data_IF_605928432732
#
_entry.id   IF_605928432732
#
_cell.length_a   1.000
_cell.length_b   1.000
_cell.length_c   1.000
_cell.angle_alpha   90.00
_cell.angle_beta   90.00
_cell.angle_gamma   90.00
#
_symmetry.space_group_name_H-M   'P 1'
#
loop_
_entity.id
_entity.type
_entity.pdbx_description
1 polymer ?
#
# COMPACT_ATOMS: atom_id res chain seq x y z
N UNK A 1 -78.50 6.07 35.33
CA UNK A 1 -79.73 7.74 35.55
C UNK A 1 -81.22 7.43 35.37
N UNK A 2 -82.49 6.89 35.75
CA UNK A 2 -83.38 6.65 35.18
C UNK A 2 -84.33 8.13 35.31
N UNK A 3 -84.96 8.60 34.23
CA UNK A 3 -85.10 10.07 33.62
C UNK A 3 -86.50 10.24 34.22
N UNK A 4 -86.56 10.34 34.94
CA UNK A 4 -87.62 10.74 35.79
C UNK A 4 -88.97 11.12 34.85
N UNK A 5 -88.86 12.01 33.97
CA UNK A 5 -89.61 12.87 32.62
C UNK A 5 -90.74 11.85 32.13
N UNK A 6 -90.64 10.92 31.82
CA UNK A 6 -91.16 10.13 30.39
C UNK A 6 -92.84 8.93 31.55
N UNK A 7 -92.02 8.62 32.67
CA UNK A 7 -92.98 8.26 33.54
C UNK A 7 -93.95 8.65 34.10
N UNK A 8 -93.70 9.88 34.31
CA UNK A 8 -95.04 11.23 34.44
C UNK A 8 -95.52 11.97 33.17
N UNK A 9 -95.42 11.35 32.28
CA UNK A 9 -96.12 11.56 30.62
C UNK A 9 -96.91 10.47 30.40
N UNK A 10 -96.57 9.41 31.03
CA UNK A 10 -97.58 8.59 30.76
C UNK A 10 -98.53 7.84 31.95
N UNK A 11 -98.25 8.32 32.94
CA UNK A 11 -99.19 9.01 34.21
C UNK A 11 -100.03 10.14 33.77
N UNK A 12 -99.58 10.94 32.96
CA UNK A 12 -100.38 11.98 32.79
C UNK A 12 -100.92 11.51 31.47
N UNK A 13 -101.25 10.85 30.77
CA UNK A 13 -102.36 10.64 29.83
C UNK A 13 -102.86 9.70 29.90
N UNK A 14 -102.59 8.92 31.27
CA UNK A 14 -103.43 7.84 31.96
C UNK A 14 -104.33 8.63 32.50
N UNK A 15 -104.37 9.21 33.27
CA UNK A 15 -104.55 10.49 34.11
C UNK A 15 -105.59 11.17 32.95
N UNK A 16 -105.34 11.94 32.40
CA UNK A 16 -105.95 12.64 31.00
C UNK A 16 -107.36 11.73 30.46
N UNK A 17 -106.78 10.57 29.94
CA UNK A 17 -107.94 9.74 29.57
C UNK A 17 -108.71 8.92 30.49
N UNK A 18 -108.11 8.89 31.77
CA UNK A 18 -109.27 8.21 32.45
C UNK A 18 -110.07 9.67 32.86
N UNK A 19 -110.06 10.84 32.85
CA UNK A 19 -110.71 11.91 32.71
C UNK A 19 -111.68 12.37 31.97
N UNK A 20 -111.23 11.88 30.13
CA UNK A 20 -112.09 12.09 29.52
C UNK A 20 -113.06 10.72 29.41
N UNK A 21 -112.74 9.59 30.13
CA UNK A 21 -113.55 8.55 29.80
C UNK A 21 -114.68 8.88 31.16
N UNK A 22 -114.43 8.99 32.31
CA UNK A 22 -114.88 9.78 32.97
C UNK A 22 -116.25 10.45 32.80
N UNK A 23 -115.85 11.32 32.56
CA UNK A 23 -116.46 12.75 31.30
C UNK A 23 -117.36 12.45 30.50
N UNK A 24 -117.01 11.25 30.07
CA UNK A 24 -117.96 10.45 28.64
C UNK A 24 -119.04 9.67 29.28
N UNK A 25 -118.58 8.94 30.58
CA UNK A 25 -119.76 8.19 31.45
C UNK A 25 -120.15 9.16 32.08
N UNK A 26 -119.82 10.11 32.80
CA UNK A 26 -120.84 11.01 33.47
C UNK A 26 -121.88 11.29 32.74
N UNK A 27 -121.42 11.87 31.45
CA UNK A 27 -122.19 13.10 30.30
C UNK A 27 -123.46 11.54 30.01
N UNK A 28 -123.01 10.62 29.37
CA UNK A 28 -124.02 9.25 29.59
C UNK A 28 -125.16 9.32 30.33
N UNK A 29 -124.62 8.98 31.62
CA UNK A 29 -125.56 9.23 32.53
C UNK A 29 -126.58 10.20 32.59
N UNK A 30 -125.79 11.05 32.64
CA UNK A 30 -126.99 12.26 32.73
C UNK A 30 -127.73 12.45 31.56
N UNK A 31 -127.42 11.46 30.57
CA UNK A 31 -128.37 11.29 29.16
C UNK A 31 -129.70 10.90 29.13
N UNK A 32 -129.00 9.22 30.21
CA UNK A 32 -130.16 8.27 30.27
C UNK A 32 -130.66 8.98 31.55
N UNK A 33 -130.83 9.45 32.06
CA UNK A 33 -131.72 10.01 33.27
C UNK A 33 -132.64 10.94 32.81
N UNK A 34 -131.78 11.94 32.03
CA UNK A 34 -133.08 13.05 31.03
C UNK A 34 -134.00 12.59 29.94
N UNK A 35 -133.80 11.16 29.61
CA UNK A 35 -134.64 10.49 28.75
C UNK A 35 -135.66 9.33 29.04
N UNK A 36 -135.29 8.87 30.66
CA UNK A 36 -136.33 8.54 30.66
C UNK A 36 -137.55 9.36 31.77
N UNK A 37 -137.05 10.70 32.04
CA UNK A 37 -137.91 11.21 32.53
C UNK A 37 -138.92 12.21 31.58
N UNK A 38 -138.82 11.84 30.14
CA UNK A 38 -139.83 12.52 29.03
C UNK A 38 -140.64 11.48 28.43
N UNK A 39 -140.83 10.45 28.71
CA UNK A 39 -141.29 8.90 28.23
C UNK A 39 -142.48 8.44 28.80
N UNK A 40 -143.60 9.41 28.50
CA UNK A 40 -144.94 8.79 28.97
C UNK A 40 -145.62 8.02 27.18
N UNK A 41 -145.20 6.65 27.07
CA UNK A 41 -145.91 6.07 25.71
C UNK A 41 -144.80 5.23 25.09
N UNK A 42 -145.65 4.39 24.87
CA UNK A 42 -144.96 3.15 23.73
C UNK A 42 -144.24 3.43 22.60
N UNK A 43 -142.70 2.78 22.51
CA UNK A 43 -141.86 2.37 21.92
C UNK A 43 -140.94 3.32 20.93
N UNK A 44 -140.87 4.63 21.67
CA UNK A 44 -140.21 5.47 21.06
C UNK A 44 -138.88 5.68 22.40
N UNK A 45 -138.61 5.06 23.25
CA UNK A 45 -137.82 5.30 24.92
C UNK A 45 -136.89 4.32 24.93
N UNK A 46 -136.90 3.33 24.38
CA UNK A 46 -136.68 1.87 23.91
C UNK A 46 -135.22 2.01 22.68
N UNK A 47 -135.74 3.23 21.74
CA UNK A 47 -134.48 3.06 20.58
C UNK A 47 -133.64 4.59 20.93
N UNK A 48 -134.36 4.87 21.76
CA UNK A 48 -132.91 6.63 21.77
C UNK A 48 -131.87 5.56 23.15
N UNK A 49 -132.37 4.70 24.23
CA UNK A 49 -131.52 4.06 25.10
C UNK A 49 -130.57 3.01 24.72
N UNK A 50 -130.68 2.50 23.15
CA UNK A 50 -130.42 1.41 22.29
C UNK A 50 -129.01 2.81 21.66
N UNK A 51 -129.27 3.46 21.06
CA UNK A 51 -128.10 4.47 20.06
C UNK A 51 -127.40 5.11 21.37
N UNK A 52 -127.84 5.73 22.63
CA UNK A 52 -126.97 5.94 23.35
C UNK A 52 -125.76 4.92 24.11
N UNK A 53 -126.34 3.46 24.09
CA UNK A 53 -125.65 2.84 25.22
C UNK A 53 -124.38 2.24 23.59
N UNK A 54 -125.05 2.45 22.78
CA UNK A 54 -124.28 2.06 21.64
C UNK A 54 -122.98 3.25 20.99
N UNK A 55 -123.42 4.19 21.31
CA UNK A 55 -122.48 5.65 20.97
C UNK A 55 -121.50 5.36 22.75
N UNK A 56 -121.95 5.18 23.43
CA UNK A 56 -120.72 4.75 24.94
C UNK A 56 -119.94 3.84 24.48
N UNK A 57 -120.40 2.71 24.16
CA UNK A 57 -119.74 1.48 23.75
C UNK A 57 -118.75 2.09 22.39
N UNK A 58 -118.56 2.49 21.70
CA UNK A 58 -118.17 3.11 20.48
C UNK A 58 -117.04 4.22 20.66
N UNK A 59 -117.52 4.95 21.98
CA UNK A 59 -116.35 5.45 22.40
C UNK A 59 -115.57 5.29 23.10
N UNK A 60 -116.07 4.55 24.40
CA UNK A 60 -114.96 4.00 25.18
C UNK A 60 -113.88 2.51 24.33
N UNK A 61 -114.41 2.20 22.90
CA UNK A 61 -113.62 1.47 22.16
C UNK A 61 -112.43 2.15 21.39
N UNK A 62 -113.01 3.52 21.20
CA UNK A 62 -112.27 4.46 20.52
C UNK A 62 -110.64 5.09 21.49
N UNK A 63 -111.51 5.40 22.73
CA UNK A 63 -110.78 5.44 23.49
C UNK A 63 -109.73 4.68 24.23
N UNK A 64 -110.32 3.51 24.13
CA UNK A 64 -109.17 2.40 24.37
C UNK A 64 -108.23 1.52 23.58
N UNK A 65 -108.65 2.19 22.46
CA UNK A 65 -107.56 2.19 21.72
C UNK A 65 -107.19 2.68 21.07
N UNK A 66 -106.94 4.29 21.34
CA UNK A 66 -106.48 5.27 21.43
C UNK A 66 -105.14 5.22 22.54
N UNK A 67 -105.89 4.70 23.87
CA UNK A 67 -105.10 4.50 24.96
C UNK A 67 -103.83 3.33 24.49
N UNK A 68 -104.57 2.06 24.12
CA UNK A 68 -103.52 1.06 23.65
C UNK A 68 -102.45 2.01 22.88
N UNK A 69 -102.96 1.91 21.95
CA UNK A 69 -101.69 2.63 20.51
C UNK A 69 -100.81 3.67 21.43
N UNK A 70 -101.31 4.85 22.47
CA UNK A 70 -100.47 5.63 22.88
C UNK A 70 -99.75 5.28 24.05
N UNK A 71 -99.91 3.94 24.56
CA UNK A 71 -99.30 3.21 25.80
C UNK A 71 -98.06 2.18 24.80
N UNK A 72 -98.85 2.03 23.93
CA UNK A 72 -97.61 1.14 23.06
C UNK A 72 -96.37 1.89 22.44
N UNK A 73 -96.94 3.21 21.70
CA UNK A 73 -95.97 3.96 21.54
C UNK A 73 -95.22 4.78 22.52
N UNK A 74 -95.47 5.15 23.84
CA UNK A 74 -94.70 5.63 24.80
C UNK A 74 -93.87 4.78 25.40
N UNK A 75 -94.02 3.18 25.39
CA UNK A 75 -93.32 2.19 25.77
C UNK A 75 -91.80 1.92 24.97
N UNK A 76 -92.47 1.81 23.63
CA UNK A 76 -91.58 1.74 22.96
C UNK A 76 -90.05 3.13 22.65
N UNK A 77 -90.57 4.40 22.62
CA UNK A 77 -89.96 5.41 23.18
C UNK A 77 -89.03 5.11 23.96
N UNK A 78 -89.27 4.92 25.57
CA UNK A 78 -88.80 4.88 26.64
C UNK A 78 -87.53 3.33 25.94
N UNK A 79 -87.94 2.14 25.70
CA UNK A 79 -86.80 1.23 24.80
C UNK A 79 -86.08 1.94 24.41
N UNK A 80 -86.57 2.78 23.45
CA UNK A 80 -85.50 3.57 22.49
C UNK A 80 -84.50 4.59 23.29
N UNK A 81 -84.89 5.23 24.17
CA UNK A 81 -84.48 5.94 25.32
C UNK A 81 -83.37 5.47 26.29
N UNK A 82 -83.79 4.29 26.69
CA UNK A 82 -82.55 3.45 27.38
C UNK A 82 -81.31 3.02 26.25
N UNK A 83 -81.88 2.44 24.99
CA UNK A 83 -80.91 1.68 24.26
C UNK A 83 -79.97 2.93 24.01
N UNK A 84 -80.46 4.11 23.86
CA UNK A 84 -79.59 5.05 23.12
C UNK A 84 -78.58 5.63 24.67
N UNK A 85 -79.45 5.48 25.59
CA UNK A 85 -78.82 5.94 27.00
C UNK A 85 -77.10 5.02 27.18
N UNK A 86 -77.55 3.60 27.07
CA UNK A 86 -76.69 2.65 26.94
C UNK A 86 -75.57 2.78 26.54
N UNK A 87 -76.11 3.28 24.90
CA UNK A 87 -74.99 3.04 23.76
C UNK A 87 -74.27 4.48 24.16
N UNK A 88 -75.04 5.71 24.59
CA UNK A 88 -73.94 6.99 25.01
C UNK A 88 -72.98 6.27 26.16
N UNK A 89 -73.19 5.62 27.46
CA UNK A 89 -72.33 4.84 27.97
C UNK A 89 -71.04 4.18 27.26
N UNK A 90 -71.41 3.81 25.81
CA UNK A 90 -70.16 3.03 25.61
C UNK A 90 -70.82 1.10 25.37
N UNK A 91 -71.98 0.74 25.83
CA UNK A 91 -72.13 -0.72 25.39
C UNK A 91 -73.04 -0.30 23.55
N UNK A 92 -72.37 -0.32 22.75
CA UNK A 92 -72.82 -0.38 21.16
C UNK A 92 -73.27 -1.86 20.92
N UNK A 93 -73.71 -2.86 21.77
CA UNK A 93 -74.37 -3.73 21.88
C UNK A 93 -75.92 -3.87 21.68
N UNK A 94 -76.11 -2.94 22.17
CA UNK A 94 -77.78 -3.02 22.74
C UNK A 94 -78.44 -2.50 21.75
N UNK A 95 -79.85 -2.99 21.56
CA UNK A 95 -80.74 -3.07 20.37
C UNK A 95 -82.03 -2.86 20.79
N UNK A 96 -82.65 -2.12 19.57
CA UNK A 96 -84.51 -1.94 20.22
C UNK A 96 -84.67 -3.20 19.58
N UNK A 97 -85.70 -4.24 20.34
CA UNK A 97 -85.58 -5.51 19.76
C UNK A 97 -87.49 -5.18 19.83
N UNK A 98 -88.15 -6.07 18.87
CA UNK A 98 -89.72 -5.84 18.59
C UNK A 98 -90.37 -4.54 17.64
N UNK A 99 -89.34 -4.01 17.25
CA UNK A 99 -89.96 -3.33 16.47
C UNK A 99 -91.17 -3.69 15.07
N UNK A 100 -92.49 -3.99 15.90
CA UNK A 100 -93.56 -4.17 14.98
C UNK A 100 -94.48 -3.31 14.25
N UNK A 101 -94.00 -1.77 14.19
CA UNK A 101 -94.20 -0.78 13.56
C UNK A 101 -93.91 -0.49 12.31
N UNK A 102 -94.46 -0.42 10.87
CA UNK A 102 -93.90 0.10 9.57
C UNK A 102 -94.28 2.18 9.53
N UNK A 103 -94.47 2.99 10.91
CA UNK A 103 -94.61 4.26 10.48
C UNK A 103 -93.57 5.00 10.90
N UNK A 104 -93.24 6.21 10.91
CA UNK A 104 -91.88 7.19 11.29
C UNK A 104 -91.31 6.85 12.58
N UNK A 105 -92.40 6.26 13.72
CA UNK A 105 -91.68 5.51 14.56
C UNK A 105 -90.52 4.11 14.53
N UNK A 106 -91.01 3.48 13.70
CA UNK A 106 -91.05 1.95 13.25
C UNK A 106 -89.65 2.83 12.51
N UNK A 107 -89.50 3.57 11.44
CA UNK A 107 -88.17 3.82 11.08
C UNK A 107 -87.41 4.64 11.37
N UNK A 108 -87.08 5.19 12.64
CA UNK A 108 -86.99 6.11 13.83
C UNK A 108 -86.24 4.75 15.03
N UNK A 109 -86.80 4.00 14.96
CA UNK A 109 -86.01 2.71 15.72
C UNK A 109 -85.13 1.74 15.52
N UNK A 110 -85.92 1.61 13.85
CA UNK A 110 -85.32 0.77 12.61
C UNK A 110 -83.48 1.76 12.35
N UNK A 111 -83.32 3.25 12.38
CA UNK A 111 -82.33 3.88 12.12
C UNK A 111 -81.60 4.03 13.60
N UNK A 112 -82.29 4.04 14.64
CA UNK A 112 -81.17 4.47 15.45
C UNK A 112 -80.53 2.65 15.53
N UNK A 113 -80.98 1.35 15.86
CA UNK A 113 -80.04 0.45 15.46
C UNK A 113 -79.26 0.35 14.67
N UNK A 114 -79.32 0.98 13.31
CA UNK A 114 -78.70 1.09 12.10
C UNK A 114 -77.11 2.30 12.71
N UNK A 115 -77.24 2.69 13.07
CA UNK A 115 -76.25 3.66 13.77
C UNK A 115 -75.59 3.46 14.97
N UNK A 116 -76.43 1.96 15.83
CA UNK A 116 -75.28 1.88 16.25
C UNK A 116 -74.51 0.35 15.79
N UNK A 117 -75.17 -0.27 14.84
CA UNK A 117 -74.26 -1.63 13.74
C UNK A 117 -73.55 -0.75 13.70
N UNK A 118 -73.40 0.35 12.46
CA UNK A 118 -72.27 0.90 11.93
C UNK A 118 -71.23 1.28 12.66
N UNK A 119 -71.74 1.90 13.97
CA UNK A 119 -70.80 2.63 15.39
C UNK A 119 -70.33 1.36 16.08
N UNK A 120 -70.54 0.01 16.00
CA UNK A 120 -69.98 -1.15 16.55
C UNK A 120 -68.93 -2.13 15.53
N UNK A 121 -69.15 -1.39 14.28
CA UNK A 121 -68.37 -2.44 12.76
C UNK A 121 -67.43 -1.20 12.90
N UNK A 122 -67.99 0.02 12.98
CA UNK A 122 -66.42 1.37 12.81
C UNK A 122 -65.34 1.37 13.76
N UNK A 123 -66.08 0.60 15.22
CA UNK A 123 -65.18 0.94 16.33
C UNK A 123 -64.38 -1.02 16.16
N UNK A 124 -65.21 -1.65 16.24
CA UNK A 124 -64.47 -3.14 16.04
C UNK A 124 -63.43 -3.03 14.79
N UNK A 125 -63.47 -2.63 14.03
CA UNK A 125 -62.25 -2.91 12.94
C UNK A 125 -61.14 -1.64 13.05
N UNK A 126 -61.42 -0.70 13.81
CA UNK A 126 -60.72 0.39 13.84
C UNK A 126 -59.76 0.26 15.18
N UNK A 127 -60.32 -0.68 16.15
CA UNK A 127 -59.52 -1.16 17.27
C UNK A 127 -58.44 -2.38 17.13
N UNK A 128 -59.08 -2.80 16.05
CA UNK A 128 -58.37 -4.59 15.65
C UNK A 128 -57.21 -4.11 14.44
N UNK A 129 -57.80 -2.94 13.91
CA UNK A 129 -56.56 -2.90 12.98
C UNK A 129 -55.70 -1.87 13.95
N UNK A 130 -55.54 -0.68 14.73
CA UNK A 130 -54.79 -0.20 15.50
C UNK A 130 -54.37 -1.00 16.84
N UNK A 131 -54.83 -2.11 17.13
CA UNK A 131 -53.63 -3.43 17.63
C UNK A 131 -53.04 -3.78 17.14
N UNK A 132 -53.64 -4.07 15.93
CA UNK A 132 -52.26 -4.66 14.68
C UNK A 132 -51.09 -3.75 14.50
N UNK A 133 -50.98 -2.54 14.20
CA UNK A 133 -50.61 -1.30 14.08
C UNK A 133 -49.70 -1.08 15.19
N UNK A 134 -50.43 -1.20 16.31
CA UNK A 134 -49.33 -0.70 17.57
C UNK A 134 -48.16 -2.31 17.71
N UNK A 135 -48.61 -3.21 17.51
CA UNK A 135 -47.65 -4.19 17.18
C UNK A 135 -46.64 -4.17 15.57
N UNK A 136 -46.89 -3.15 15.09
CA UNK A 136 -45.81 -2.83 13.82
C UNK A 136 -46.46 -3.94 13.06
N UNK A 137 -47.57 -4.89 12.51
CA UNK A 137 -48.67 -5.23 11.51
C UNK A 137 -49.07 -4.50 11.03
N UNK A 138 -48.99 -4.05 9.61
CA UNK A 138 -49.75 -3.44 9.02
C UNK A 138 -50.36 -3.80 7.93
N UNK A 139 -50.77 -5.31 8.01
CA UNK A 139 -51.56 -5.60 7.45
C UNK A 139 -53.07 -6.17 7.44
N UNK A 140 -53.09 -4.85 8.25
CA UNK A 140 -55.01 -5.21 8.53
C UNK A 140 -55.63 -3.90 8.17
N UNK A 141 -56.16 -3.31 7.18
CA UNK A 141 -57.20 -2.42 6.95
C UNK A 141 -58.56 -2.14 7.39
N UNK A 142 -59.24 -0.90 7.81
CA UNK A 142 -60.50 -0.69 7.74
C UNK A 142 -61.07 -0.74 6.33
N UNK A 143 -61.95 -2.01 6.15
CA UNK A 143 -62.75 -2.07 4.68
C UNK A 143 -63.67 -0.55 4.60
N UNK A 144 -63.77 0.26 3.47
CA UNK A 144 -64.42 1.45 3.17
C UNK A 144 -65.76 1.27 2.91
N UNK A 145 -66.11 -0.62 2.37
CA UNK A 145 -66.95 -1.46 1.57
C UNK A 145 -68.24 -1.37 2.84
N UNK A 146 -69.35 -0.48 2.47
CA UNK A 146 -70.23 -0.27 3.42
C UNK A 146 -70.55 0.97 4.31
N UNK A 147 -69.10 1.91 4.89
CA UNK A 147 -69.12 2.95 5.12
C UNK A 147 -69.78 3.82 4.21
N UNK A 148 -70.62 4.96 5.60
CA UNK A 148 -70.93 6.27 4.10
C UNK A 148 -70.13 7.36 5.30
N UNK A 149 -70.28 8.33 4.48
CA UNK A 149 -69.74 10.11 4.78
C UNK A 149 -69.03 10.00 6.23
N UNK A 150 -69.11 10.58 7.62
CA UNK A 150 -67.89 10.38 7.95
C UNK A 150 -67.24 9.00 8.25
N UNK A 151 -68.09 8.42 8.69
CA UNK A 151 -67.04 6.97 8.71
C UNK A 151 -66.38 5.97 7.82
N UNK A 152 -66.97 6.45 6.25
CA UNK A 152 -65.70 6.35 5.16
C UNK A 152 -64.90 7.13 5.23
N UNK A 153 -65.13 8.39 5.47
CA UNK A 153 -63.73 9.30 5.78
C UNK A 153 -62.38 9.10 6.89
N UNK A 154 -63.32 9.01 8.11
CA UNK A 154 -62.41 8.34 8.98
C UNK A 154 -61.42 6.96 8.96
N UNK A 155 -62.52 6.33 8.12
CA UNK A 155 -62.18 4.65 7.61
C UNK A 155 -60.23 4.86 6.46
N UNK A 156 -60.94 5.85 5.82
CA UNK A 156 -59.77 6.39 4.95
C UNK A 156 -58.67 7.12 5.58
N UNK A 157 -58.88 7.74 5.81
CA UNK A 157 -58.00 8.65 6.86
C UNK A 157 -56.99 7.73 8.03
N UNK A 158 -57.69 6.76 8.53
CA UNK A 158 -57.22 5.94 9.56
C UNK A 158 -56.11 5.06 8.35
N UNK A 159 -56.55 4.02 7.61
CA UNK A 159 -55.88 3.25 6.76
C UNK A 159 -54.46 4.12 6.02
N UNK A 160 -54.92 6.07 5.80
CA UNK A 160 -53.91 6.31 5.42
C UNK A 160 -52.32 6.52 5.80
N UNK A 161 -52.90 6.27 7.88
CA UNK A 161 -52.27 6.86 8.41
C UNK A 161 -51.72 5.38 8.97
N UNK A 162 -51.97 3.99 8.59
CA UNK A 162 -51.21 2.91 8.63
C UNK A 162 -50.41 2.60 7.46
N UNK A 163 -51.00 3.27 6.60
CA UNK A 163 -50.01 3.16 5.38
C UNK A 163 -48.49 3.93 5.60
N UNK A 164 -48.74 4.99 5.62
CA UNK A 164 -47.77 5.92 6.01
C UNK A 164 -46.76 5.70 7.24
N UNK A 165 -47.40 4.93 8.80
CA UNK A 165 -46.96 4.16 9.47
C UNK A 165 -46.06 3.02 8.94
N UNK A 166 -46.72 2.16 8.13
CA UNK A 166 -45.93 0.96 7.32
C UNK A 166 -44.48 1.27 6.22
N UNK A 167 -44.96 2.77 5.71
CA UNK A 167 -43.78 3.66 5.15
C UNK A 167 -42.82 3.80 5.85
N UNK A 168 -42.74 4.48 7.13
CA UNK A 168 -41.89 4.73 8.24
C UNK A 168 -41.19 3.39 8.64
N UNK A 169 -41.88 2.67 9.54
CA UNK A 169 -41.19 1.16 9.98
C UNK A 169 -39.93 0.80 8.78
N UNK A 170 -40.77 0.80 7.45
CA UNK A 170 -40.33 0.36 6.23
C UNK A 170 -38.49 1.06 6.42
N UNK A 171 -39.01 2.37 5.65
CA UNK A 171 -37.45 3.27 5.63
C UNK A 171 -36.87 3.70 7.06
N UNK A 172 -37.32 3.09 8.24
CA UNK A 172 -36.31 2.94 9.66
C UNK A 172 -35.28 2.08 10.04
N UNK A 173 -36.11 0.47 9.01
CA UNK A 173 -35.10 -0.63 8.78
C UNK A 173 -33.50 -0.36 7.82
N UNK A 174 -34.65 0.37 6.73
CA UNK A 174 -33.78 0.20 5.35
C UNK A 174 -32.26 1.38 5.92
N UNK A 175 -32.49 2.06 6.67
CA UNK A 175 -31.93 3.45 6.88
C UNK A 175 -31.28 2.31 8.58
N UNK A 176 -31.29 1.98 9.22
CA UNK A 176 -30.84 0.63 9.78
C UNK A 176 -29.98 -0.05 9.38
N UNK A 177 -30.16 -0.89 8.36
CA UNK A 177 -29.27 -1.55 7.80
C UNK A 177 -28.41 -0.80 7.17
N UNK A 178 -28.73 0.19 6.44
CA UNK A 178 -27.69 0.57 5.73
C UNK A 178 -26.37 1.83 6.17
N UNK A 179 -27.12 2.74 7.58
CA UNK A 179 -26.06 2.86 8.46
C UNK A 179 -24.79 2.02 8.85
N UNK A 180 -25.61 0.45 9.53
CA UNK A 180 -24.70 -0.31 9.85
C UNK A 180 -23.96 -1.19 8.80
N UNK A 181 -24.12 -1.05 7.38
CA UNK A 181 -23.43 -1.14 6.49
C UNK A 181 -22.11 -0.12 6.17
N UNK A 182 -22.18 1.08 6.44
CA UNK A 182 -21.43 2.30 6.48
C UNK A 182 -20.48 2.02 8.23
N UNK A 183 -20.81 1.86 8.86
CA UNK A 183 -20.18 1.91 10.12
C UNK A 183 -19.15 0.02 10.36
N UNK A 184 -20.01 -0.53 9.52
CA UNK A 184 -18.83 -1.90 9.08
C UNK A 184 -17.98 -1.51 8.81
N UNK A 185 -18.28 -0.93 7.07
CA UNK A 185 -17.01 -0.85 6.18
C UNK A 185 -16.17 0.56 7.02
N UNK A 186 -16.32 1.54 7.46
CA UNK A 186 -15.60 2.48 7.98
C UNK A 186 -14.57 1.87 9.14
N UNK A 187 -15.36 0.97 9.39
CA UNK A 187 -14.56 0.19 11.09
C UNK A 187 -13.47 -0.81 10.58
N UNK A 188 -13.77 -1.28 9.06
CA UNK A 188 -12.60 -2.23 8.68
C UNK A 188 -11.49 -1.82 7.69
N UNK A 189 -12.02 -0.63 7.28
CA UNK A 189 -11.19 0.02 6.55
C UNK A 189 -10.17 0.95 7.22
N UNK A 190 -10.54 1.22 8.65
CA UNK A 190 -9.72 2.40 9.40
C UNK A 190 -8.97 1.05 10.14
N UNK A 191 -9.38 -0.07 10.28
CA UNK A 191 -8.04 -1.52 10.65
C UNK A 191 -7.22 -1.46 9.36
N UNK A 192 -7.88 -1.64 8.42
CA UNK A 192 -7.06 -1.96 7.56
C UNK A 192 -5.43 -0.51 7.39
N UNK A 193 -6.32 0.64 7.48
CA UNK A 193 -5.32 1.88 7.54
C UNK A 193 -4.15 1.62 8.89
N UNK A 194 -4.84 1.03 9.90
CA UNK A 194 -3.99 0.91 11.27
C UNK A 194 -2.87 -0.27 10.96
N UNK A 195 -3.43 -1.30 10.26
CA UNK A 195 -1.98 -2.37 10.09
C UNK A 195 -1.47 -2.13 9.06
N UNK A 196 -2.04 -1.27 7.34
CA UNK A 196 -0.81 -0.50 6.90
C UNK A 196 0.32 0.44 7.34
N UNK A 197 -0.37 1.35 8.78
CA UNK A 197 0.12 2.39 9.16
C UNK A 197 1.30 1.80 9.84
N UNK A 198 1.17 0.71 10.92
CA UNK A 198 2.37 -0.74 11.64
C UNK A 198 3.07 -1.03 10.77
N UNK A 199 2.82 -1.84 9.68
CA UNK A 199 3.88 -2.21 8.74
C UNK A 199 4.96 -1.05 8.30
N UNK A 200 3.97 0.29 7.80
CA UNK A 200 5.19 1.34 7.45
C UNK A 200 6.18 2.07 8.27
N UNK A 201 5.53 1.49 9.77
CA UNK A 201 6.59 2.09 10.99
C UNK A 201 7.97 0.81 10.83
N UNK A 202 7.35 -0.36 11.01
CA UNK A 202 8.61 -1.20 11.29
C UNK A 202 9.32 -1.14 10.24
N UNK A 203 8.77 -0.75 8.78
CA UNK A 203 9.95 -0.94 7.80
C UNK A 203 10.58 0.48 7.34
N UNK A 204 9.60 1.46 7.65
CA UNK A 204 10.91 2.62 7.91
C UNK A 204 12.05 2.43 9.23
N UNK A 205 11.80 2.17 10.20
CA UNK A 205 12.77 1.55 11.57
C UNK A 205 13.94 0.75 10.21
N UNK A 206 13.57 -0.40 10.14
CA UNK A 206 14.71 -1.23 9.23
C UNK A 206 15.30 -0.41 8.23
N UNK A 207 14.82 0.52 6.98
CA UNK A 207 15.40 0.84 6.60
C UNK A 207 16.25 1.99 7.11
N UNK A 208 15.84 2.91 8.38
CA UNK A 208 16.79 3.60 9.00
C UNK A 208 18.20 2.67 9.92
N UNK A 209 17.83 1.61 10.41
CA UNK A 209 18.76 1.02 10.90
C UNK A 209 19.99 0.25 9.77
N UNK A 210 19.24 0.34 8.21
CA UNK A 210 20.32 -0.78 7.25
C UNK A 210 20.56 0.95 7.09
N UNK A 211 20.51 2.13 6.88
CA UNK A 211 20.91 3.20 6.48
C UNK A 211 22.84 3.17 7.21
N UNK A 212 22.10 2.96 8.68
CA UNK A 212 23.19 3.40 9.02
C UNK A 212 24.73 2.52 9.38
N UNK A 213 24.15 1.10 8.47
CA UNK A 213 25.21 0.15 8.35
C UNK A 213 25.86 0.54 7.00
N UNK A 214 25.00 1.00 5.77
CA UNK A 214 25.75 1.80 4.60
C UNK A 214 26.21 2.61 5.10
N UNK A 215 26.26 3.54 5.76
CA UNK A 215 26.97 5.10 5.97
C UNK A 215 28.20 4.05 6.52
N UNK A 216 28.10 3.41 7.71
CA UNK A 216 29.67 2.77 7.92
C UNK A 216 30.26 2.13 7.00
N UNK A 217 29.84 1.17 6.12
CA UNK A 217 30.55 1.15 4.82
C UNK A 217 30.73 1.90 4.21
N UNK A 218 30.37 3.40 3.94
CA UNK A 218 30.68 4.49 3.01
C UNK A 218 32.15 4.96 3.69
N UNK A 219 31.99 5.38 4.93
CA UNK A 219 32.85 5.49 5.92
C UNK A 219 34.33 4.51 5.86
N UNK A 220 34.27 3.83 5.70
CA UNK A 220 35.09 2.59 5.91
C UNK A 220 35.32 2.51 4.37
N UNK A 221 35.12 2.84 3.07
CA UNK A 221 35.47 2.63 1.73
C UNK A 221 36.07 4.01 1.69
N UNK A 222 35.71 5.28 2.13
CA UNK A 222 36.68 6.51 2.23
C UNK A 222 37.75 6.38 2.65
N UNK A 223 38.14 5.68 3.79
CA UNK A 223 39.38 5.35 4.55
C UNK A 223 40.49 4.56 3.96
N UNK A 224 39.73 3.49 3.18
CA UNK A 224 41.00 2.68 2.49
C UNK A 224 41.11 3.30 1.13
N UNK A 225 39.66 4.04 0.31
CA UNK A 225 40.60 4.73 -0.61
C UNK A 225 41.57 5.99 -0.53
N UNK A 226 41.77 6.51 1.19
CA UNK A 226 42.47 7.60 1.24
C UNK A 226 43.81 6.52 1.34
N UNK A 227 44.34 5.04 2.11
CA UNK A 227 45.00 4.23 2.35
C UNK A 227 45.95 3.86 0.97
N UNK A 228 44.97 3.41 -0.32
CA UNK A 228 45.26 3.34 -1.09
C UNK A 228 46.07 4.56 -2.07
N UNK A 229 45.05 5.86 -2.18
CA UNK A 229 46.07 6.96 -2.42
C UNK A 229 47.78 7.35 -2.33
N UNK A 230 47.74 7.07 -0.56
CA UNK A 230 48.64 6.80 -0.28
C UNK A 230 49.58 5.86 -0.48
N UNK A 231 49.37 4.71 -0.64
CA UNK A 231 50.38 3.84 -1.04
C UNK A 231 50.71 3.86 -2.65
N UNK A 232 49.71 4.45 -3.53
CA UNK A 232 49.96 4.73 -4.94
C UNK A 232 50.87 5.77 -5.32
N UNK A 233 50.56 7.14 -4.08
CA UNK A 233 51.79 8.03 -4.03
C UNK A 233 53.53 7.13 -3.66
N UNK A 234 53.04 6.43 -2.96
CA UNK A 234 55.19 5.81 -2.48
C UNK A 234 55.23 5.06 -3.61
N UNK A 235 54.22 4.45 -4.47
CA UNK A 235 54.57 3.75 -6.01
C UNK A 235 54.74 4.37 -6.71
N UNK A 236 53.89 5.63 -6.70
CA UNK A 236 54.94 6.48 -8.05
C UNK A 236 55.99 7.23 -7.72
N UNK A 237 56.47 7.08 -6.37
CA UNK A 237 57.54 7.37 -5.97
C UNK A 237 58.90 6.46 -6.66
N UNK A 238 58.88 5.29 -6.26
CA UNK A 238 59.42 4.13 -6.35
C UNK A 238 59.80 3.89 -8.10
N UNK A 239 58.52 4.14 -8.98
CA UNK A 239 59.16 4.34 -10.39
C UNK A 239 59.59 5.18 -10.70
N UNK A 240 59.55 6.24 -9.76
CA UNK A 240 60.40 7.37 -10.56
C UNK A 240 61.83 7.13 -10.43
N UNK A 241 62.09 6.41 -9.23
CA UNK A 241 64.00 5.93 -8.70
C UNK A 241 64.11 4.65 -9.58
N UNK A 242 63.08 4.13 -10.06
CA UNK A 242 63.30 2.96 -10.88
C UNK A 242 63.94 3.79 -12.51
N UNK A 243 63.17 4.46 -12.58
CA UNK A 243 63.38 5.23 -13.87
C UNK A 243 64.98 5.94 -13.69
N UNK A 244 65.27 6.81 -12.39
CA UNK A 244 66.94 7.28 -12.52
C UNK A 244 67.42 5.72 -12.65
N UNK A 245 67.36 5.24 -12.02
CA UNK A 245 68.09 4.24 -11.88
C UNK A 245 68.38 3.69 -13.39
N UNK A 246 67.58 3.05 -14.39
CA UNK A 246 67.33 2.59 -15.75
C UNK A 246 68.78 3.69 -16.37
N UNK A 247 68.00 4.64 -16.39
CA UNK A 247 68.97 6.19 -17.03
C UNK A 247 70.42 6.25 -16.61
N UNK A 248 70.72 5.94 -15.61
CA UNK A 248 71.65 5.45 -15.00
C UNK A 248 72.85 4.56 -15.31
N UNK A 249 72.17 3.10 -15.53
CA UNK A 249 72.74 2.26 -16.23
C UNK A 249 72.56 2.05 -17.53
N UNK A 250 71.75 2.83 -18.29
CA UNK A 250 72.07 3.39 -19.75
C UNK A 250 73.71 4.06 -19.78
N UNK A 251 73.19 5.20 -19.10
CA UNK A 251 74.63 6.07 -19.72
C UNK A 251 75.97 5.04 -19.02
N UNK A 252 75.94 4.01 -18.02
CA UNK A 252 76.96 3.33 -17.85
C UNK A 252 77.42 2.72 -18.77
N UNK A 253 76.46 1.77 -19.51
CA UNK A 253 76.56 0.82 -20.26
C UNK A 253 77.11 1.55 -21.85
N UNK A 254 76.79 2.88 -21.98
CA UNK A 254 77.60 3.18 -22.94
C UNK A 254 78.84 3.74 -22.41
N UNK A 255 79.34 4.34 -21.75
CA UNK A 255 80.50 4.64 -21.31
C UNK A 255 81.28 3.42 -21.23
N UNK A 256 80.98 2.48 -20.87
CA UNK A 256 82.00 0.78 -20.99
C UNK A 256 82.02 0.69 -22.50
N UNK A 257 80.90 1.00 -23.73
CA UNK A 257 81.24 0.65 -24.37
C UNK A 257 82.47 2.03 -24.82
N UNK A 258 82.51 2.95 -24.95
CA UNK A 258 83.38 3.69 -25.33
C UNK A 258 85.16 3.00 -24.69
N UNK A 259 84.94 3.06 -23.50
CA UNK A 259 86.25 2.31 -22.49
C UNK A 259 86.93 1.11 -23.64
N UNK A 260 86.04 0.40 -23.72
CA UNK A 260 86.43 -1.48 -24.75
C UNK A 260 86.95 -0.65 -25.68
N UNK A 261 86.11 0.69 -26.92
CA UNK A 261 86.68 0.69 -28.21
C UNK A 261 88.11 1.59 -27.66
N UNK A 262 88.42 2.38 -26.82
CA UNK A 262 90.10 2.23 -26.76
C UNK A 262 91.01 0.97 -26.57
N UNK A 263 90.24 -0.06 -25.87
CA UNK A 263 91.13 -1.33 -25.44
C UNK A 263 91.41 -2.01 -26.90
N UNK A 264 90.03 -2.40 -27.74
CA UNK A 264 90.34 -2.63 -29.20
C UNK A 264 91.33 -2.19 -30.01
N UNK A 265 91.45 -0.92 -29.87
CA UNK A 265 92.34 -0.22 -30.81
C UNK A 265 93.93 -0.24 -30.61
N UNK A 266 94.13 -0.40 -29.01
CA UNK A 266 95.38 -0.62 -28.47
C UNK A 266 95.50 -2.36 -28.15
N UNK A 267 95.09 -3.24 -28.45
CA UNK A 267 94.90 -4.15 -29.27
C UNK A 267 95.51 -4.63 -30.73
N UNK A 268 94.77 -3.70 -31.40
CA UNK A 268 95.45 -3.87 -32.82
C UNK A 268 96.46 -3.14 -32.79
N UNK A 269 96.70 -2.07 -32.26
CA UNK A 269 97.99 -1.43 -32.61
C UNK A 269 99.22 -2.26 -31.57
N UNK A 270 98.98 -3.48 -31.07
CA UNK A 270 100.01 -4.05 -30.18
C UNK A 270 100.22 -5.10 -31.64
N UNK A 271 99.03 -5.58 -31.84
CA UNK A 271 99.86 -6.75 -32.66
C UNK A 271 100.15 -6.28 -34.15
N UNK A 272 99.75 -5.02 -34.61
CA UNK A 272 100.37 -4.32 -35.99
C UNK A 272 102.03 -3.96 -35.30
N UNK A 273 102.59 -3.51 -34.42
CA UNK A 273 103.37 -3.81 -33.83
C UNK A 273 104.33 -4.98 -33.59
N UNK A 274 103.59 -6.47 -32.92
CA UNK A 274 104.17 -7.41 -32.99
C UNK A 274 104.56 -7.87 -34.27
N UNK A 275 103.85 -7.75 -35.34
CA UNK A 275 103.59 -8.03 -36.61
C UNK A 275 105.00 -7.74 -37.37
N UNK A 276 105.05 -5.99 -37.12
CA UNK A 276 106.51 -5.44 -37.52
C UNK A 276 107.74 -6.08 -36.91
N UNK A 277 107.83 -6.58 -36.03
CA UNK A 277 108.78 -7.58 -34.80
C UNK A 277 108.72 -8.84 -35.75
N UNK A 278 108.40 -9.33 -35.89
CA UNK A 278 108.30 -10.44 -36.98
C UNK A 278 109.14 -10.46 -38.20
N UNK A 279 108.31 -8.95 -39.01
CA UNK A 279 109.12 -9.09 -40.11
C UNK A 279 110.72 -8.81 -39.89
N UNK A 280 111.29 -8.08 -38.93
CA UNK A 280 112.46 -7.84 -38.22
C UNK A 280 113.08 -8.99 -38.21
N UNK A 281 112.56 -9.81 -37.20
CA UNK A 281 113.29 -10.89 -36.90
C UNK A 281 113.35 -12.70 -37.75
N UNK A 282 112.51 -12.12 -39.25
CA UNK A 282 112.41 -13.20 -40.17
C UNK A 282 113.96 -12.39 -41.22
N UNK A 283 114.30 -11.26 -40.90
CA UNK A 283 115.65 -10.59 -41.67
C UNK A 283 116.72 -11.41 -40.95
N UNK A 284 116.46 -11.12 -39.76
CA UNK A 284 117.98 -11.57 -39.18
C UNK A 284 118.03 -12.77 -39.06
N UNK A 285 116.96 -13.98 -38.67
CA UNK A 285 117.04 -14.98 -39.19
C UNK A 285 117.77 -15.49 -40.66
N UNK A 286 117.09 -14.38 -41.68
CA UNK A 286 117.60 -14.54 -43.19
C UNK A 286 119.31 -14.59 -43.15
N UNK A 287 119.75 -13.23 -42.54
CA UNK A 287 120.82 -12.54 -42.01
C UNK A 287 122.00 -13.77 -41.78
N UNK A 288 121.14 -14.49 -40.58
CA UNK A 288 122.22 -15.40 -40.08
C UNK A 288 122.25 -16.66 -40.92
N UNK A 289 121.80 -17.06 -41.71
CA UNK A 289 121.55 -18.15 -42.41
C UNK A 289 122.70 -17.89 -43.75
N UNK A 290 122.51 -16.64 -43.99
CA UNK A 290 123.21 -16.11 -45.00
C UNK A 290 124.85 -16.21 -44.67
N UNK A 291 124.89 -15.71 -43.09
CA UNK A 291 126.31 -15.34 -42.71
C UNK A 291 126.53 -16.92 -42.54
N UNK A 292 125.91 -18.11 -42.20
CA UNK A 292 126.28 -19.03 -41.76
C UNK A 292 126.61 -19.55 -42.88
N UNK A 293 126.47 -19.49 -44.03
CA UNK A 293 126.66 -20.03 -45.49
C UNK A 293 127.82 -19.55 -46.21
N UNK A 294 128.22 -17.89 -45.98
CA UNK A 294 129.80 -17.36 -45.86
C UNK A 294 130.71 -18.22 -45.03
N UNK A 295 130.50 -17.82 -44.00
CA UNK A 295 130.96 -19.04 -42.88
C UNK A 295 131.62 -20.38 -42.84
N UNK A 296 130.88 -21.39 -43.78
CA UNK A 296 130.92 -22.14 -44.59
C UNK A 296 131.91 -22.28 -45.31
N UNK A 297 131.67 -21.45 -46.22
CA UNK A 297 132.21 -21.07 -47.67
C UNK A 297 133.86 -20.48 -47.51
N UNK A 298 133.88 -19.73 -45.88
CA UNK A 298 135.25 -19.39 -45.29
C UNK A 298 135.85 -20.69 -44.97
N UNK A 299 135.53 -21.55 -44.32
CA UNK A 299 135.98 -23.14 -43.79
C UNK A 299 136.62 -23.73 -45.07
N UNK A 300 135.53 -23.69 -45.95
CA UNK A 300 136.11 -24.31 -46.73
C UNK A 300 137.20 -24.58 -47.85
N UNK A 301 137.81 -23.10 -48.08
CA UNK A 301 138.29 -21.90 -48.57
C UNK A 301 139.71 -21.97 -47.51
N UNK A 302 139.46 -21.86 -46.72
CA UNK A 302 140.50 -21.73 -45.42
C UNK A 302 140.94 -23.28 -45.01
N UNK A 303 140.57 -24.58 -45.11
CA UNK A 303 140.97 -25.98 -45.67
C UNK A 303 141.37 -26.35 -46.69
N UNK A 304 141.19 -25.42 -47.64
CA UNK A 304 142.07 -25.86 -49.09
C UNK A 304 143.25 -25.33 -49.39
N UNK A 305 143.58 -23.94 -48.18
CA UNK A 305 144.76 -23.88 -48.38
C UNK A 305 145.83 -24.11 -47.45
N UNK A 306 145.66 -25.20 -46.48
CA UNK A 306 146.32 -25.66 -45.83
C UNK A 306 146.73 -25.45 -44.63
N UNK A 307 148.05 -25.45 -44.32
CA UNK A 307 148.66 -25.20 -43.22
C UNK A 307 148.99 -23.20 -42.75
N UNK A 308 148.48 -22.70 -43.94
CA UNK A 308 148.55 -21.81 -44.19
C UNK A 308 147.12 -20.43 -43.67
N UNK A 309 145.89 -21.28 -43.82
CA UNK A 309 145.03 -21.16 -43.12
C UNK A 309 144.00 -21.61 -42.41
N UNK A 310 144.75 -22.17 -41.01
CA UNK A 310 144.46 -22.36 -39.96
C UNK A 310 144.18 -21.63 -39.55
N UNK A 311 144.81 -20.40 -39.08
CA UNK A 311 143.77 -19.15 -38.26
C UNK A 311 142.57 -18.90 -38.88
N UNK A 312 142.42 -18.61 -40.04
CA UNK A 312 141.10 -18.46 -41.13
C UNK A 312 140.06 -19.45 -41.05
N UNK A 313 140.52 -20.83 -40.81
CA UNK A 313 139.69 -21.73 -40.19
C UNK A 313 139.40 -21.87 -38.66
N UNK A 314 139.54 -21.55 -37.97
CA UNK A 314 139.52 -20.96 -36.71
C UNK A 314 138.33 -20.11 -36.44
N UNK A 315 138.84 -18.58 -37.11
CA UNK A 315 137.82 -17.16 -37.47
C UNK A 315 136.52 -17.91 -38.24
N UNK A 316 136.17 -18.64 -38.93
CA UNK A 316 135.28 -19.33 -39.56
C UNK A 316 134.72 -19.98 -39.25
N UNK A 317 134.98 -21.10 -38.13
CA UNK A 317 134.17 -22.07 -37.28
C UNK A 317 133.38 -21.19 -36.56
N UNK A 318 134.12 -20.30 -35.99
CA UNK A 318 133.33 -19.30 -34.58
C UNK A 318 132.60 -18.03 -35.02
N UNK A 319 132.49 -18.10 -36.59
CA UNK A 319 131.61 -16.84 -37.18
C UNK A 319 130.16 -17.92 -37.31
N UNK A 320 130.74 -19.16 -38.04
CA UNK A 320 130.06 -20.15 -37.98
C UNK A 320 128.69 -20.51 -36.92
N UNK A 321 129.53 -21.21 -35.45
CA UNK A 321 128.82 -21.25 -34.43
C UNK A 321 128.27 -20.00 -34.02
N UNK A 322 128.58 -18.59 -34.30
CA UNK A 322 127.88 -17.24 -33.77
C UNK A 322 126.59 -17.16 -34.71
N UNK A 323 126.50 -17.78 -36.20
CA UNK A 323 125.31 -17.42 -37.22
C UNK A 323 124.37 -18.76 -36.54
N UNK A 324 124.77 -19.96 -35.93
CA UNK A 324 123.92 -20.76 -35.78
C UNK A 324 123.39 -20.21 -34.09
N UNK A 325 123.90 -20.37 -33.30
CA UNK A 325 123.27 -19.55 -31.78
C UNK A 325 122.43 -18.55 -32.52
N UNK A 326 122.54 -17.43 -33.18
CA UNK A 326 122.06 -16.23 -33.17
C UNK A 326 120.46 -16.76 -34.37
N UNK A 327 120.37 -17.92 -35.58
CA UNK A 327 119.16 -18.37 -35.74
C UNK A 327 118.72 -19.06 -35.17
N UNK A 328 119.36 -19.52 -34.56
CA UNK A 328 118.03 -20.54 -33.07
C UNK A 328 117.51 -19.37 -31.78
N UNK A 329 118.43 -18.42 -31.68
CA UNK A 329 117.40 -17.22 -30.86
C UNK A 329 116.59 -16.96 -31.89
N UNK A 330 116.63 -16.63 -32.90
CA UNK A 330 115.25 -15.82 -33.36
C UNK A 330 114.27 -16.92 -33.68
N UNK A 331 114.82 -17.93 -33.53
CA UNK A 331 113.89 -19.48 -33.72
C UNK A 331 112.66 -19.19 -32.39
N UNK A 332 113.78 -18.86 -31.46
CA UNK A 332 112.79 -18.69 -30.10
C UNK A 332 111.97 -17.56 -30.25
N UNK A 333 112.57 -16.13 -30.37
CA UNK A 333 112.28 -14.93 -30.63
C UNK A 333 110.54 -14.83 -31.08
N UNK A 334 110.98 -15.65 -32.87
CA UNK A 334 109.58 -15.98 -33.58
C UNK A 334 108.70 -16.92 -32.82
N UNK A 335 108.66 -17.40 -32.20
CA UNK A 335 107.78 -18.64 -31.06
C UNK A 335 107.14 -17.55 -30.32
N UNK A 336 107.60 -16.70 -29.65
CA UNK A 336 107.19 -15.57 -28.40
C UNK A 336 106.48 -14.77 -29.42
N UNK A 337 107.27 -13.70 -30.98
CA UNK A 337 105.94 -13.38 -31.00
C UNK A 337 104.83 -13.77 -31.37
N UNK A 338 105.02 -15.19 -32.17
CA UNK A 338 103.61 -15.94 -32.59
C UNK A 338 102.63 -15.42 -31.21
N UNK A 339 103.35 -16.65 -30.01
CA UNK A 339 102.34 -16.06 -28.58
C UNK A 339 101.46 -15.42 -28.40
N UNK A 340 102.73 -13.76 -28.38
CA UNK A 340 102.20 -12.48 -28.04
C UNK A 340 100.99 -12.19 -29.40
N UNK A 341 101.06 -12.69 -30.17
CA UNK A 341 99.96 -12.26 -31.22
C UNK A 341 98.85 -13.52 -31.15
N UNK A 342 98.87 -14.37 -31.07
CA UNK A 342 97.98 -14.97 -30.54
C UNK A 342 97.37 -14.79 -29.04
N UNK A 343 97.82 -14.32 -28.37
CA UNK A 343 97.27 -13.50 -26.94
C UNK A 343 96.40 -12.19 -26.97
N UNK A 344 97.34 -11.40 -28.05
CA UNK A 344 96.16 -10.30 -28.55
C UNK A 344 95.01 -10.75 -28.83
N UNK A 345 95.02 -11.41 -29.92
CA UNK A 345 93.63 -12.27 -31.06
C UNK A 345 92.43 -12.56 -29.91
N UNK A 346 92.99 -13.85 -29.18
CA UNK A 346 92.30 -13.99 -27.98
C UNK A 346 91.32 -12.80 -27.05
N UNK A 347 92.34 -11.78 -26.84
CA UNK A 347 92.09 -10.62 -25.82
C UNK A 347 90.73 -10.18 -26.60
N UNK A 348 91.14 -9.81 -28.13
CA UNK A 348 90.45 -8.94 -29.00
C UNK A 348 89.20 -9.55 -28.77
N UNK A 349 88.67 -11.02 -28.88
CA UNK A 349 88.02 -11.35 -29.20
C UNK A 349 87.57 -11.87 -27.86
N UNK A 350 88.03 -12.11 -26.48
CA UNK A 350 87.10 -11.87 -25.79
C UNK A 350 86.36 -10.63 -24.94
N UNK A 351 86.93 -9.65 -25.76
CA UNK A 351 86.90 -8.00 -25.78
C UNK A 351 84.99 -7.64 -26.34
N UNK A 352 84.99 -8.39 -27.49
CA UNK A 352 84.18 -8.12 -28.60
C UNK A 352 82.68 -9.19 -28.17
N UNK A 353 83.20 -10.19 -27.18
CA UNK A 353 82.32 -11.22 -25.88
C UNK A 353 81.85 -10.27 -24.84
N UNK A 354 82.66 -9.13 -24.34
CA UNK A 354 81.93 -8.04 -23.50
C UNK A 354 81.45 -6.93 -23.78
N UNK A 355 81.32 -6.63 -25.04
CA UNK A 355 80.60 -5.42 -26.03
C UNK A 355 79.19 -6.10 -26.58
N UNK A 356 79.03 -7.26 -27.08
CA UNK A 356 77.82 -7.98 -26.85
C UNK A 356 77.17 -8.21 -25.17
N UNK A 357 77.48 -8.50 -24.62
CA UNK A 357 77.03 -8.38 -23.35
C UNK A 357 76.05 -6.65 -22.90
N UNK A 358 77.38 -5.86 -23.13
CA UNK A 358 76.65 -4.35 -22.65
C UNK A 358 75.59 -3.88 -23.71
N UNK A 359 75.59 -4.16 -24.82
CA UNK A 359 74.35 -4.34 -25.67
C UNK A 359 73.36 -4.94 -24.95
N UNK A 360 73.64 -5.85 -24.59
CA UNK A 360 72.79 -6.55 -24.09
C UNK A 360 71.85 -5.58 -23.17
N UNK A 361 72.56 -5.54 -22.15
CA UNK A 361 72.09 -4.15 -20.98
C UNK A 361 71.50 -3.01 -21.70
N UNK A 362 72.27 -2.67 -22.83
CA UNK A 362 71.35 -1.43 -22.70
C UNK A 362 70.23 -1.81 -23.86
N UNK A 363 69.71 -2.58 -24.38
CA UNK A 363 68.59 -3.48 -25.12
C UNK A 363 67.63 -3.69 -23.94
N UNK A 364 67.84 -3.94 -22.57
CA UNK A 364 67.48 -4.25 -21.85
C UNK A 364 66.82 -3.29 -21.00
N UNK A 365 68.08 -2.29 -20.88
CA UNK A 365 67.52 -1.10 -20.29
C UNK A 365 66.32 -0.01 -20.64
N UNK A 366 66.88 -0.11 -21.92
CA UNK A 366 65.55 0.36 -23.25
C UNK A 366 64.17 -0.32 -23.14
N UNK A 367 64.16 -1.28 -22.75
CA UNK A 367 62.83 -2.22 -22.35
C UNK A 367 62.43 -1.88 -21.16
N UNK A 368 62.94 -1.56 -19.81
CA UNK A 368 62.65 -1.41 -18.60
C UNK A 368 62.12 -0.01 -18.57
N UNK A 369 62.83 0.88 -19.57
CA UNK A 369 62.19 2.42 -19.32
C UNK A 369 60.84 2.33 -19.63
N UNK A 370 60.75 1.58 -21.25
CA UNK A 370 59.60 1.76 -21.75
C UNK A 370 58.40 0.93 -20.91
N UNK A 371 59.00 0.29 -20.03
CA UNK A 371 57.66 -0.90 -18.90
C UNK A 371 57.22 0.63 -17.99
N UNK A 372 58.45 0.93 -17.25
CA UNK A 372 58.25 2.32 -16.51
C UNK A 372 57.33 3.30 -17.08
N UNK A 373 57.13 3.60 -17.99
CA UNK A 373 56.48 4.88 -18.24
C UNK A 373 54.97 4.57 -18.67
N UNK A 374 54.95 3.16 -18.61
CA UNK A 374 53.46 2.68 -18.72
C UNK A 374 52.40 2.57 -17.50
N UNK A 375 53.68 1.82 -16.47
CA UNK A 375 53.38 1.78 -15.38
C UNK A 375 52.92 3.09 -14.54
N UNK A 376 54.05 3.87 -14.86
CA UNK A 376 53.71 5.42 -14.06
C UNK A 376 52.20 6.18 -15.11
N UNK A 377 52.19 5.63 -16.38
CA UNK A 377 50.54 6.16 -16.51
C UNK A 377 49.49 5.13 -16.36
N UNK A 378 49.25 4.16 -15.77
CA UNK A 378 48.68 3.32 -14.88
C UNK A 378 48.58 3.57 -13.50
N UNK A 379 49.49 4.25 -13.00
CA UNK A 379 50.05 4.57 -11.27
C UNK A 379 48.74 6.56 -11.35
N UNK A 380 48.76 6.91 -12.34
CA UNK A 380 48.06 8.07 -12.67
C UNK A 380 46.85 7.83 -12.83
N UNK A 381 46.36 6.71 -13.66
CA UNK A 381 44.88 6.29 -13.64
C UNK A 381 44.46 5.48 -12.60
N UNK A 382 45.06 5.09 -11.69
CA UNK A 382 44.76 4.42 -10.03
C UNK A 382 44.41 5.81 -9.37
N UNK A 383 45.77 6.35 -9.14
CA UNK A 383 45.14 7.58 -8.30
C UNK A 383 43.94 8.84 -9.29
N UNK A 384 43.82 8.72 -10.12
CA UNK A 384 41.92 9.49 -10.72
C UNK A 384 41.60 8.59 -10.06
N UNK A 385 41.19 7.54 -10.42
CA UNK A 385 40.54 6.71 -10.05
C UNK A 385 40.10 6.39 -8.56
N UNK A 386 40.72 6.19 -7.49
CA UNK A 386 40.56 6.17 -6.33
C UNK A 386 40.10 7.80 -5.66
N UNK A 387 40.26 8.60 -6.27
CA UNK A 387 39.80 10.11 -6.05
C UNK A 387 38.23 9.93 -6.07
N UNK A 388 38.04 9.54 -7.20
CA UNK A 388 36.69 8.82 -8.05
C UNK A 388 35.71 8.07 -6.67
N UNK A 389 36.56 7.19 -6.39
CA UNK A 389 35.87 6.40 -5.41
C UNK A 389 35.54 6.81 -4.35
N UNK A 390 36.86 7.67 -3.42
CA UNK A 390 36.52 9.01 -2.54
C UNK A 390 34.99 9.55 -2.65
N UNK A 391 35.21 10.34 -3.67
CA UNK A 391 33.74 10.91 -3.91
C UNK A 391 32.65 10.41 -3.93
N UNK A 392 32.50 9.10 -4.22
CA UNK A 392 31.24 8.68 -4.59
C UNK A 392 30.56 8.05 -3.36
N UNK A 393 31.80 7.54 -2.50
CA UNK A 393 32.16 6.76 -0.93
C UNK A 393 31.34 8.42 -0.12
N UNK A 394 31.86 9.44 -0.44
CA UNK A 394 31.18 10.81 -0.05
C UNK A 394 29.76 11.12 -0.13
N UNK A 395 29.29 10.66 -1.52
CA UNK A 395 27.93 10.76 -1.76
C UNK A 395 26.70 9.97 -1.15
N UNK A 396 27.55 8.55 -0.94
CA UNK A 396 26.93 7.63 -0.51
C UNK A 396 26.18 7.33 0.89
N UNK A 397 27.48 8.16 1.90
CA UNK A 397 27.32 8.65 3.31
C UNK A 397 26.22 9.74 3.08
N UNK A 398 26.22 10.99 2.74
CA UNK A 398 25.39 12.12 2.28
C UNK A 398 23.55 11.01 2.13
N UNK A 399 23.72 11.05 1.15
CA UNK A 399 22.36 9.80 0.34
C UNK A 399 22.19 9.23 1.67
N UNK A 400 22.70 8.46 2.60
CA UNK A 400 22.49 7.43 4.03
C UNK A 400 21.97 8.56 4.99
N UNK A 401 22.50 9.83 5.10
CA UNK A 401 21.96 10.91 6.47
C UNK A 401 20.51 11.10 5.56
N UNK A 402 20.46 11.52 4.30
CA UNK A 402 18.88 11.99 4.04
C UNK A 402 17.75 10.34 4.11
N UNK A 403 18.44 9.33 3.69
CA UNK A 403 17.61 8.43 4.02
C UNK A 403 17.22 8.49 5.06
N UNK A 404 18.20 8.15 6.16
CA UNK A 404 18.10 7.79 7.61
C UNK A 404 17.10 9.38 8.18
N UNK A 405 16.63 10.30 8.03
CA UNK A 405 16.51 11.36 7.85
C UNK A 405 14.87 11.25 7.39
N UNK A 406 14.72 10.53 6.29
CA UNK A 406 13.47 10.73 5.24
C UNK A 406 13.10 9.49 6.21
N UNK A 407 13.59 8.24 6.73
CA UNK A 407 12.77 6.81 7.59
C UNK A 407 12.77 7.72 8.70
N UNK A 408 12.92 8.39 9.19
CA UNK A 408 12.54 8.85 10.73
C UNK A 408 11.25 9.63 10.46
N UNK A 409 11.04 10.63 9.46
CA UNK A 409 9.88 11.63 9.13
C UNK A 409 8.83 10.75 9.20
N UNK A 410 9.59 9.24 8.20
CA UNK A 410 8.02 8.48 7.55
C UNK A 410 7.21 7.78 8.48
N UNK A 411 8.68 7.29 9.87
CA UNK A 411 7.68 6.79 10.93
C UNK A 411 6.98 7.67 11.88
N UNK A 412 7.16 8.75 12.19
CA UNK A 412 6.66 9.76 13.07
C UNK A 412 5.39 10.32 12.01
N UNK A 413 5.39 10.22 10.67
CA UNK A 413 4.19 10.77 9.81
C UNK A 413 3.02 9.20 10.02
N UNK A 414 3.62 8.66 9.98
CA UNK A 414 2.96 7.22 10.22
C UNK A 414 2.19 6.57 11.84
N UNK A 415 2.73 6.98 12.90
CA UNK A 415 2.40 7.07 13.96
C UNK A 415 0.92 8.27 13.79
N UNK A 416 1.34 9.29 13.30
CA UNK A 416 0.17 9.96 13.00
C UNK A 416 -1.07 8.91 12.61
N UNK A 417 -1.10 8.93 11.39
CA UNK A 417 -1.70 7.84 10.61
C UNK A 417 -2.17 6.66 12.08
N UNK A 418 -1.63 6.12 12.54
CA UNK A 418 -1.73 5.04 13.74
C UNK A 418 -2.89 6.06 14.83
N UNK A 419 -2.67 6.78 14.82
CA UNK A 419 -3.29 7.76 15.96
C UNK A 419 -5.01 8.25 15.38
N UNK A 420 -4.75 8.93 14.31
CA UNK A 420 -5.94 9.30 13.67
C UNK A 420 -6.84 8.08 13.01
N UNK A 421 -6.25 6.68 12.92
CA UNK A 421 -7.00 5.61 12.59
C UNK A 421 -8.11 5.34 14.28
N UNK A 422 -7.13 5.38 15.25
CA UNK A 422 -7.60 5.04 16.46
C UNK A 422 -9.04 5.64 17.15
N UNK A 423 -8.56 6.95 16.63
CA UNK A 423 -9.85 8.25 16.71
C UNK A 423 -10.67 7.77 16.16
N UNK A 424 -10.67 7.33 14.79
CA UNK A 424 -11.62 7.32 13.80
C UNK A 424 -12.40 6.16 14.22
N UNK A 425 -11.59 4.82 15.28
CA UNK A 425 -12.36 3.59 15.40
C UNK A 425 -13.26 4.09 16.49
N UNK A 426 -12.83 4.86 17.59
CA UNK A 426 -13.88 5.79 18.61
C UNK A 426 -15.21 6.16 17.91
N UNK A 427 -14.93 6.95 17.01
CA UNK A 427 -15.98 7.69 16.44
C UNK A 427 -17.57 6.53 15.80
N UNK A 428 -16.45 5.90 15.32
CA UNK A 428 -17.52 5.24 14.96
C UNK A 428 -17.93 4.21 15.52
N UNK A 429 -17.38 3.57 16.30
CA UNK A 429 -17.87 2.89 17.82
C UNK A 429 -19.01 4.30 18.26
N UNK A 430 -18.96 5.36 18.97
CA UNK A 430 -19.67 6.08 19.04
C UNK A 430 -20.89 6.43 18.38
N UNK A 431 -21.00 6.40 16.86
CA UNK A 431 -21.86 6.59 16.11
C UNK A 431 -22.79 5.15 15.87
N UNK A 432 -22.36 3.88 16.22
CA UNK A 432 -22.80 2.81 16.17
C UNK A 432 -23.73 2.71 17.37
N UNK A 433 -23.05 3.21 18.30
CA UNK A 433 -23.74 3.03 19.98
C UNK A 433 -25.15 4.15 19.46
N UNK A 434 -24.82 5.47 19.21
CA UNK A 434 -25.57 6.48 19.10
C UNK A 434 -27.40 6.23 17.94
N UNK A 435 -26.86 5.42 16.93
CA UNK A 435 -27.88 4.69 16.06
C UNK A 435 -28.45 4.34 16.19
N UNK A 436 -27.90 2.35 17.38
CA UNK A 436 -28.64 1.78 18.06
C UNK A 436 -30.01 1.88 19.14
N UNK A 437 -29.14 3.21 19.87
CA UNK A 437 -30.07 3.95 20.71
C UNK A 437 -31.37 5.13 20.19
N UNK A 438 -30.69 5.11 19.06
CA UNK A 438 -32.14 5.74 18.68
C UNK A 438 -33.23 5.02 17.88
N UNK A 439 -32.59 4.22 17.00
CA UNK A 439 -33.83 2.80 16.77
C UNK A 439 -34.14 2.04 17.59
N UNK A 440 -33.77 2.09 19.28
CA UNK A 440 -34.54 1.35 20.28
C UNK A 440 -35.53 2.81 20.90
N UNK A 441 -35.04 3.80 20.41
CA UNK A 441 -36.12 5.12 21.36
C UNK A 441 -37.46 4.67 19.87
N UNK A 442 -37.07 4.48 18.75
CA UNK A 442 -37.94 4.84 17.75
C UNK A 442 -38.93 3.23 17.46
N UNK A 443 -38.39 2.20 17.75
CA UNK A 443 -38.30 0.89 18.24
C UNK A 443 -39.56 1.20 19.13
#
# INVERSE_FOLDING_TARGET
>A
MSNPSLRSATTKVATLVAITVAVIVIVALASIWRISAIADGGGFATTALIILAVSVIALLAVSLSAFREVGSILGLIERAAIVAGEAAQGDLNVRVIRIGRKDELGRLLNGLNHVLDLTEEFAKDTGAAMKRAGAKEYFRYIPPQGLRGDYRTYAELINKVLGDMEARDQQTKTFEQSVHAMVSQVSSATKGIGQTAQTMAARSESAGGRSINVGEAAETTTHLAAAVSDSTRQLAGAINEIALQVTQSAHVAQTAVADIGQTVENMTGLAESVSQIGVVVQLINDIAAQTNLLALNATIEAARAGDAGKGFAVVANEVKHLANQTAKATEDISRQVGAVQDAARSAAAGVEGVVETIRSIDHISATIASAVQEQEAVTRDISAHIDEVAVKAAEVSDNVAHLSQSSAQACGGTVRVIWSARSLTKVVEALSAEVNAYVSKVK
#
